data_IF_776089374290
#
_entry.id   IF_776089374290
#
_cell.length_a   1.000
_cell.length_b   1.000
_cell.length_c   1.000
_cell.angle_alpha   90.00
_cell.angle_beta   90.00
_cell.angle_gamma   90.00
#
_symmetry.space_group_name_H-M   'P 1'
#
loop_
_entity.id
_entity.type
_entity.pdbx_description
1 polymer ?
#
# COMPACT_ATOMS: atom_id res chain seq x y z
N UNK A 1 -1.75 6.82 -31.04
CA UNK A 1 -0.96 6.97 -29.33
C UNK A 1 -1.78 6.03 -28.73
N UNK A 2 -2.87 5.35 -28.44
CA UNK A 2 -3.49 4.52 -27.76
C UNK A 2 -2.50 2.97 -28.09
N UNK A 3 -2.28 2.59 -29.02
CA UNK A 3 -1.80 0.95 -29.27
C UNK A 3 0.00 1.42 -28.53
N UNK A 4 0.67 2.60 -28.78
CA UNK A 4 2.13 2.78 -28.34
C UNK A 4 1.81 2.68 -27.07
N UNK A 5 1.11 3.10 -25.82
CA UNK A 5 0.66 2.97 -24.84
C UNK A 5 0.46 1.86 -23.92
N UNK A 6 -0.32 0.74 -24.91
CA UNK A 6 -0.13 -0.53 -24.20
C UNK A 6 0.99 -1.42 -24.21
N UNK A 7 2.06 -0.78 -25.19
CA UNK A 7 3.37 -1.25 -24.72
C UNK A 7 4.15 -1.08 -23.52
N UNK A 8 3.86 0.20 -23.04
CA UNK A 8 4.04 0.39 -21.24
C UNK A 8 2.89 -0.02 -20.36
N UNK A 9 1.34 -0.50 -20.91
CA UNK A 9 0.45 -0.75 -19.74
C UNK A 9 0.30 -1.77 -19.22
N UNK A 10 1.41 -2.69 -19.20
CA UNK A 10 1.68 -4.18 -18.55
C UNK A 10 -0.15 -5.12 -18.43
N UNK A 11 -0.87 -4.71 -19.26
CA UNK A 11 -2.09 -5.38 -19.55
C UNK A 11 -2.55 -6.56 -18.75
N UNK A 12 -1.19 -7.63 -18.73
CA UNK A 12 -1.06 -8.86 -18.32
C UNK A 12 -0.49 -9.31 -16.95
N UNK A 13 -0.13 -7.86 -16.00
CA UNK A 13 0.31 -8.31 -14.86
C UNK A 13 -0.83 -7.42 -13.86
N UNK A 14 -0.92 -8.40 -13.09
CA UNK A 14 -2.22 -8.15 -11.79
C UNK A 14 -2.06 -6.66 -11.19
N UNK A 15 -1.26 -6.06 -11.51
CA UNK A 15 -0.76 -4.27 -11.21
C UNK A 15 0.42 -4.11 -11.98
N UNK A 16 0.48 -3.13 -12.76
CA UNK A 16 1.69 -2.15 -13.33
C UNK A 16 1.92 -1.65 -12.40
N UNK A 17 3.61 -1.47 -13.43
CA UNK A 17 4.70 -0.92 -12.24
C UNK A 17 4.18 0.49 -11.93
N UNK A 18 3.83 0.76 -12.91
CA UNK A 18 3.26 2.72 -12.96
C UNK A 18 2.56 3.20 -11.89
N UNK A 19 1.90 1.92 -11.54
CA UNK A 19 0.44 1.95 -10.35
C UNK A 19 1.12 2.02 -8.84
N UNK A 20 1.87 1.12 -8.94
CA UNK A 20 2.78 0.14 -7.91
C UNK A 20 3.54 1.95 -7.36
N UNK A 21 4.16 2.42 -8.46
CA UNK A 21 5.24 3.79 -7.87
C UNK A 21 4.15 4.77 -7.83
N UNK A 22 3.22 5.06 -8.21
CA UNK A 22 2.35 6.09 -7.65
C UNK A 22 1.57 5.92 -6.20
N UNK A 23 1.55 4.63 -6.43
CA UNK A 23 1.14 4.27 -4.87
C UNK A 23 1.88 4.52 -3.91
N UNK A 24 3.38 4.34 -3.92
CA UNK A 24 4.05 4.91 -2.99
C UNK A 24 4.09 6.42 -2.97
N UNK A 25 4.56 6.77 -4.17
CA UNK A 25 4.25 7.96 -4.60
C UNK A 25 3.14 8.89 -3.39
N UNK A 26 2.21 8.40 -3.62
CA UNK A 26 0.74 9.15 -2.87
C UNK A 26 0.41 8.55 -1.59
N UNK A 27 1.47 7.61 -1.12
CA UNK A 27 1.46 7.10 0.20
C UNK A 27 2.48 7.84 1.11
N UNK A 28 3.42 8.08 0.25
CA UNK A 28 4.75 9.03 1.53
C UNK A 28 4.58 10.71 1.06
N UNK A 29 4.02 11.12 -0.32
CA UNK A 29 3.72 12.30 0.32
C UNK A 29 2.09 12.48 1.08
N UNK A 30 1.75 11.56 1.34
CA UNK A 30 0.43 11.87 1.93
C UNK A 30 -0.87 11.65 2.04
N UNK A 31 -0.94 12.49 0.03
CA UNK A 31 -2.14 12.10 -0.48
C UNK A 31 -2.99 10.99 -0.52
N UNK A 32 -2.35 9.70 -0.13
CA UNK A 32 -2.88 8.49 0.27
C UNK A 32 -3.52 8.35 2.23
N UNK A 33 -3.12 9.23 2.93
CA UNK A 33 -3.65 8.98 3.92
C UNK A 33 -5.45 9.67 4.08
N UNK A 34 -6.33 8.33 5.01
CA UNK A 34 -7.31 8.91 5.09
C UNK A 34 -7.23 9.98 6.39
N UNK A 35 -8.06 11.17 6.36
CA UNK A 35 -8.15 12.27 7.40
C UNK A 35 -9.56 12.16 7.75
N UNK A 36 -9.67 11.55 9.13
CA UNK A 36 -9.48 11.37 9.74
C UNK A 36 -9.22 9.65 9.54
N UNK A 37 -7.95 8.83 10.22
CA UNK A 37 -7.80 8.05 10.27
C UNK A 37 -8.34 7.01 12.02
N UNK A 38 -9.50 6.24 11.90
CA UNK A 38 -10.02 6.16 12.69
C UNK A 38 -10.21 4.55 13.31
N UNK A 39 -9.07 4.31 13.66
CA UNK A 39 -8.89 3.29 14.60
C UNK A 39 -10.08 2.46 15.04
N UNK A 40 -10.64 3.48 15.97
CA UNK A 40 -11.99 2.96 17.14
C UNK A 40 -13.04 2.64 16.42
N UNK A 41 -13.27 3.15 15.17
CA UNK A 41 -14.52 2.18 14.76
C UNK A 41 -14.55 1.08 14.71
N UNK A 42 -13.72 0.13 15.60
CA UNK A 42 -13.83 -1.63 16.00
C UNK A 42 -13.44 -1.65 16.88
N UNK A 43 -13.97 -1.10 17.98
CA UNK A 43 -13.83 -1.06 19.64
C UNK A 43 -13.48 -2.21 20.37
N UNK A 44 -13.92 -3.54 19.68
CA UNK A 44 -13.60 -4.87 20.15
C UNK A 44 -12.39 -5.18 19.32
N UNK A 45 -11.37 -4.76 18.34
CA UNK A 45 -10.67 -4.87 17.28
C UNK A 45 -9.11 -4.29 18.18
N UNK A 46 -8.28 -5.58 18.71
CA UNK A 46 -6.63 -5.01 18.87
C UNK A 46 -5.88 -4.34 17.63
N UNK A 47 -5.91 -3.68 17.48
CA UNK A 47 -4.76 -3.57 15.68
C UNK A 47 -3.18 -3.84 16.28
N UNK A 48 -2.43 -4.45 15.71
CA UNK A 48 -1.25 -4.99 15.75
C UNK A 48 -0.20 -4.05 15.45
N UNK A 49 1.01 -3.29 16.37
CA UNK A 49 1.27 -2.88 15.84
C UNK A 49 2.61 -3.14 15.29
N UNK A 50 3.09 -2.28 14.25
CA UNK A 50 4.12 -2.12 13.13
C UNK A 50 5.54 -2.85 14.39
N UNK A 51 5.51 -1.97 15.45
CA UNK A 51 6.88 -2.66 16.28
C UNK A 51 6.81 -3.92 16.78
N UNK A 52 5.32 -4.61 17.28
CA UNK A 52 5.03 -5.95 17.24
C UNK A 52 5.49 -6.95 16.38
N UNK A 53 4.69 -6.50 15.17
CA UNK A 53 5.09 -7.09 14.08
C UNK A 53 6.73 -7.39 13.54
N UNK A 54 7.48 -6.95 13.53
CA UNK A 54 8.84 -6.71 13.66
C UNK A 54 9.65 -7.51 14.35
N UNK A 55 9.06 -7.35 16.06
CA UNK A 55 9.55 -7.97 17.01
C UNK A 55 9.22 -9.45 16.43
N UNK A 56 7.99 -9.81 16.09
CA UNK A 56 7.54 -11.13 15.58
C UNK A 56 8.51 -11.66 14.95
N UNK A 57 8.94 -11.12 13.68
CA UNK A 57 9.16 -11.93 12.37
C UNK A 57 11.01 -11.84 12.60
N UNK A 58 11.72 -11.03 13.46
CA UNK A 58 12.93 -11.13 13.45
C UNK A 58 13.41 -12.56 14.21
N UNK A 59 12.59 -12.79 14.87
CA UNK A 59 13.26 -13.76 15.54
C UNK A 59 12.39 -15.02 14.60
N UNK A 60 12.07 -14.80 13.86
CA UNK A 60 11.77 -16.02 13.07
C UNK A 60 12.77 -16.44 11.83
N UNK A 61 13.83 -15.57 11.90
CA UNK A 61 14.82 -15.55 10.50
C UNK A 61 16.19 -15.87 11.08
#
# INVERSE_FOLDING_TARGET
MIRVMRLFGGENDVFLAWQGMQYVANMFSGAGKLDPLDNDRYPDLTWTKVEDFFREHKNKA
#
